data_IF_776947718584
#
_entry.id   IF_776947718584
#
_cell.length_a   1.000
_cell.length_b   1.000
_cell.length_c   1.000
_cell.angle_alpha   90.00
_cell.angle_beta   90.00
_cell.angle_gamma   90.00
#
_symmetry.space_group_name_H-M   'P 1'
#
loop_
_entity.id
_entity.type
_entity.pdbx_description
1 polymer ?
#
# COMPACT_ATOMS: atom_id res chain seq x y z
N UNK A 1 -14.62 -13.02 15.94
CA UNK A 1 -14.55 -14.25 15.48
C UNK A 1 -14.59 -14.44 13.87
N UNK A 2 -15.01 -12.91 13.19
CA UNK A 2 -14.96 -13.01 11.46
C UNK A 2 -13.38 -12.84 11.04
N UNK A 3 -12.52 -12.05 11.28
CA UNK A 3 -10.92 -11.95 11.30
C UNK A 3 -10.14 -13.10 11.07
N UNK A 4 -10.61 -13.87 12.33
CA UNK A 4 -10.20 -15.09 13.04
C UNK A 4 -10.49 -16.42 12.08
N UNK A 5 -11.21 -16.43 11.37
CA UNK A 5 -11.57 -17.46 10.24
C UNK A 5 -11.20 -16.97 8.74
N UNK A 6 -11.03 -15.80 8.19
CA UNK A 6 -10.36 -15.46 7.48
C UNK A 6 -8.77 -15.82 7.16
N UNK A 7 -7.92 -15.68 7.92
CA UNK A 7 -6.80 -15.09 8.58
C UNK A 7 -6.31 -16.59 8.25
N UNK A 8 -7.06 -17.41 9.51
CA UNK A 8 -6.91 -19.40 9.14
C UNK A 8 -7.55 -19.69 8.30
N UNK A 9 -8.43 -19.80 7.07
CA UNK A 9 -8.69 -20.01 6.08
C UNK A 9 -6.99 -19.62 5.03
N UNK A 10 -6.80 -18.35 5.14
CA UNK A 10 -5.41 -17.73 3.83
C UNK A 10 -4.77 -18.40 4.30
N UNK A 11 -3.84 -19.02 5.84
CA UNK A 11 -3.10 -18.80 6.83
C UNK A 11 -2.86 -21.17 6.69
N UNK A 12 -3.86 -21.54 6.68
CA UNK A 12 -4.34 -22.99 6.63
C UNK A 12 -4.19 -23.54 4.80
N UNK A 13 -4.39 -22.42 4.25
CA UNK A 13 -3.74 -22.57 2.17
C UNK A 13 -2.79 -22.24 2.09
N UNK A 14 -2.04 -21.29 2.86
CA UNK A 14 -0.34 -20.97 2.59
C UNK A 14 0.03 -22.42 3.41
N UNK A 15 -0.03 -22.76 4.33
CA UNK A 15 0.66 -23.81 5.04
C UNK A 15 0.27 -25.69 3.83
N UNK A 16 -0.62 -25.53 3.63
CA UNK A 16 -1.12 -26.62 2.89
C UNK A 16 -0.32 -26.86 1.35
N UNK A 17 0.55 -25.77 1.29
CA UNK A 17 1.00 -25.15 0.20
C UNK A 17 3.14 -25.33 0.48
N UNK A 18 2.73 -25.20 1.87
CA UNK A 18 4.39 -25.61 1.80
C UNK A 18 4.95 -26.78 2.39
N UNK A 19 3.96 -27.97 2.41
CA UNK A 19 4.61 -29.33 1.64
C UNK A 19 5.22 -29.60 0.86
N UNK A 20 6.46 -29.80 1.01
CA UNK A 20 7.50 -30.53 -0.02
C UNK A 20 8.00 -29.49 -1.07
N UNK A 21 9.44 -29.51 -0.87
CA UNK A 21 10.34 -29.47 -1.46
C UNK A 21 10.71 -27.88 -2.18
N UNK A 22 11.96 -27.18 -2.05
CA UNK A 22 13.26 -26.62 -3.37
C UNK A 22 12.51 -25.30 -3.54
N UNK A 23 13.22 -24.16 -2.33
CA UNK A 23 14.26 -23.43 -2.99
C UNK A 23 13.68 -22.41 -4.05
N UNK A 24 12.55 -22.39 -4.69
CA UNK A 24 11.90 -21.47 -5.94
C UNK A 24 10.97 -20.89 -5.12
N UNK A 25 10.18 -21.63 -4.40
CA UNK A 25 8.88 -20.95 -3.68
C UNK A 25 8.84 -19.90 -2.66
N UNK A 26 10.41 -19.10 -2.04
CA UNK A 26 10.70 -18.23 -1.61
C UNK A 26 10.44 -16.83 -2.36
N UNK A 27 10.92 -16.89 -3.54
CA UNK A 27 10.88 -15.82 -4.36
C UNK A 27 9.51 -15.68 -5.31
N UNK A 28 8.70 -16.51 -5.92
CA UNK A 28 7.18 -16.43 -5.95
C UNK A 28 6.18 -15.85 -5.05
N UNK A 29 6.29 -16.92 -4.10
CA UNK A 29 5.27 -16.35 -2.99
C UNK A 29 5.30 -14.57 -2.45
N UNK A 30 6.43 -14.34 -2.03
CA UNK A 30 6.77 -13.23 -1.76
C UNK A 30 6.60 -12.26 -2.94
N UNK A 31 6.73 -12.64 -3.97
CA UNK A 31 6.27 -11.78 -5.24
C UNK A 31 5.16 -11.51 -5.60
N UNK A 32 4.16 -12.13 -5.24
CA UNK A 32 2.79 -12.41 -5.46
C UNK A 32 2.56 -11.45 -4.25
N UNK A 33 3.04 -11.21 -3.13
CA UNK A 33 2.18 -11.07 -2.01
C UNK A 33 2.86 -9.71 -1.95
N UNK A 34 3.88 -9.01 -2.35
CA UNK A 34 4.39 -7.70 -2.64
C UNK A 34 3.61 -7.25 -3.61
N UNK A 35 3.60 -7.64 -4.96
CA UNK A 35 3.11 -7.49 -5.59
C UNK A 35 1.58 -6.98 -5.84
N UNK A 36 0.98 -7.75 -5.06
CA UNK A 36 -0.69 -7.04 -4.91
C UNK A 36 -0.34 -6.08 -3.27
N UNK A 37 0.79 -6.41 -2.58
CA UNK A 37 0.31 -4.63 -1.89
C UNK A 37 0.86 -3.98 -2.13
N UNK A 38 1.90 -3.66 -3.49
CA UNK A 38 2.39 -2.25 -4.43
C UNK A 38 1.26 -2.18 -4.91
N UNK A 39 -0.03 -2.74 -5.68
CA UNK A 39 -0.88 -2.81 -6.09
C UNK A 39 -1.77 -1.93 -5.40
N UNK A 40 -1.57 -1.89 -4.04
CA UNK A 40 -2.89 -1.17 -3.14
C UNK A 40 -2.03 0.02 -2.49
N UNK A 41 -0.68 -0.05 -2.36
CA UNK A 41 0.30 1.12 -2.12
C UNK A 41 0.48 2.67 -2.80
N UNK A 42 0.67 1.90 -3.70
CA UNK A 42 1.31 2.52 -5.11
C UNK A 42 -0.06 3.83 -5.37
N UNK A 43 -1.47 3.62 -5.62
CA UNK A 43 -2.28 4.53 -5.78
C UNK A 43 -2.93 5.10 -4.20
N UNK A 44 -2.32 4.48 -3.37
CA UNK A 44 -3.05 5.20 -1.97
C UNK A 44 -1.81 6.36 -1.61
N UNK A 45 -0.43 6.30 -2.25
CA UNK A 45 0.47 7.21 -1.83
C UNK A 45 0.50 8.37 -3.09
N UNK A 46 0.47 7.79 -4.12
CA UNK A 46 0.00 8.65 -5.50
C UNK A 46 -1.59 9.60 -5.18
N UNK A 47 -2.31 9.38 -4.30
CA UNK A 47 -3.43 10.19 -4.01
C UNK A 47 -2.95 10.77 -2.23
N UNK A 48 -2.26 10.19 -2.22
CA UNK A 48 -1.71 11.71 -0.77
C UNK A 48 -0.80 12.62 -1.15
N UNK A 49 0.00 12.06 -2.37
CA UNK A 49 1.30 13.03 -3.08
C UNK A 49 0.29 14.31 -3.81
N UNK A 50 -0.73 13.97 -4.41
CA UNK A 50 -1.51 15.15 -5.06
C UNK A 50 -2.11 15.66 -4.34
N UNK A 51 -2.84 15.10 -3.36
CA UNK A 51 -3.44 16.02 -1.88
C UNK A 51 -2.74 17.04 -0.96
N UNK A 52 -1.57 16.28 -0.91
CA UNK A 52 -0.08 17.44 -0.48
C UNK A 52 0.35 18.01 -1.55
N UNK A 53 0.78 17.86 -2.64
CA UNK A 53 0.71 18.64 -3.73
C UNK A 53 -0.09 20.13 -3.81
N UNK A 54 -2.10 19.58 -3.73
CA UNK A 54 -3.04 20.85 -4.01
C UNK A 54 -2.69 21.39 -3.04
N UNK A 55 -2.22 21.08 -1.27
CA UNK A 55 -2.09 21.71 -0.20
C UNK A 55 -1.74 22.82 -0.23
N UNK A 56 -0.13 22.29 -0.65
CA UNK A 56 1.39 22.92 -0.84
C UNK A 56 0.79 24.25 -2.04
N UNK A 57 0.14 24.03 -3.22
CA UNK A 57 0.11 25.05 -3.76
C UNK A 57 -0.64 25.48 -3.53
N UNK A 58 -1.82 25.45 -3.01
CA UNK A 58 -2.69 26.28 -2.29
C UNK A 58 -2.20 27.58 -1.14
N UNK A 59 -1.27 26.91 -0.28
CA UNK A 59 -0.45 28.01 0.71
C UNK A 59 0.19 28.55 0.01
N UNK A 60 1.21 28.37 -1.02
CA UNK A 60 1.79 29.42 -1.88
C UNK A 60 0.93 30.51 -2.72
N UNK A 61 -0.40 29.59 -3.34
CA UNK A 61 -1.36 30.72 -3.35
C UNK A 61 -1.59 31.59 -3.00
N UNK A 62 -2.13 31.24 -1.38
CA UNK A 62 -2.39 31.94 -0.30
C UNK A 62 -1.66 33.15 0.07
N UNK A 63 -0.07 32.68 0.14
CA UNK A 63 0.79 33.73 0.25
C UNK A 63 0.99 34.74 -0.58
N UNK A 64 0.87 34.56 -1.80
CA UNK A 64 0.75 35.36 -2.92
C UNK A 64 -0.60 36.27 -3.00
N UNK A 65 -1.66 35.53 -3.05
CA UNK A 65 -3.04 36.62 -2.39
C UNK A 65 -3.15 37.37 -1.36
N UNK A 66 -2.73 36.50 -0.55
CA UNK A 66 -2.88 37.30 1.02
C UNK A 66 -1.90 37.97 1.45
N UNK A 67 -1.10 37.71 1.32
CA UNK A 67 0.92 38.32 1.45
C UNK A 67 1.06 39.45 1.15
N UNK A 68 0.25 40.10 0.13
CA UNK A 68 0.66 41.28 0.37
C UNK A 68 0.17 42.72 1.01
N UNK A 69 -0.28 41.86 2.41
CA UNK A 69 -0.83 43.08 3.51
C UNK A 69 0.01 42.41 4.20
N UNK A 70 1.62 42.90 4.01
CA UNK A 70 2.60 43.92 4.84
C UNK A 70 3.99 44.21 3.93
#
# INVERSE_FOLDING_TARGET
>A
MSVTTIGALVGGVIDSMSGDDDASWDGALKGAVVANVLKLVIPAAITYAVGWAVLRGAGELKDVVFGEVK
#
